data_IF_451136347258
#
_entry.id   IF_451136347258
#
_cell.length_a   1.000
_cell.length_b   1.000
_cell.length_c   1.000
_cell.angle_alpha   90.00
_cell.angle_beta   90.00
_cell.angle_gamma   90.00
#
_symmetry.space_group_name_H-M   'P 1'
#
loop_
_entity.id
_entity.type
_entity.pdbx_description
1 polymer ?
#
# COMPACT_ATOMS: atom_id res chain seq x y z
N UNK A 1 33.99 14.91 25.48
CA UNK A 1 32.70 15.18 24.64
C UNK A 1 33.19 14.23 23.18
N UNK A 2 32.07 12.92 23.62
CA UNK A 2 32.38 11.77 22.74
C UNK A 2 31.09 12.05 21.53
N UNK A 3 31.74 12.33 20.17
CA UNK A 3 31.33 12.48 19.10
C UNK A 3 29.98 11.03 18.83
N UNK A 4 28.79 11.21 19.52
CA UNK A 4 27.95 9.92 18.99
C UNK A 4 27.78 9.97 17.73
N UNK A 5 28.26 8.84 16.74
CA UNK A 5 28.13 8.72 15.56
C UNK A 5 26.96 7.89 15.68
N UNK A 6 25.89 8.72 14.83
CA UNK A 6 24.83 8.03 14.71
C UNK A 6 24.94 7.29 13.44
N UNK A 7 23.63 5.94 13.73
CA UNK A 7 24.03 5.06 12.97
C UNK A 7 23.71 4.99 11.82
N UNK A 8 24.02 4.68 10.54
CA UNK A 8 23.91 4.52 9.35
C UNK A 8 22.00 4.50 9.29
N UNK A 9 21.73 4.99 8.45
CA UNK A 9 20.00 4.54 8.33
C UNK A 9 19.93 3.05 7.83
N UNK A 10 18.98 2.47 8.54
CA UNK A 10 18.57 0.87 8.34
C UNK A 10 18.26 0.67 6.48
N UNK A 11 18.78 0.03 5.83
CA UNK A 11 18.73 -0.38 4.29
C UNK A 11 17.22 -1.49 4.16
N UNK A 12 16.79 -2.48 5.40
CA UNK A 12 16.60 -3.23 5.22
C UNK A 12 16.10 -3.71 6.42
N UNK A 13 14.32 -3.68 6.80
CA UNK A 13 13.69 -4.63 7.78
C UNK A 13 13.06 -5.97 7.62
N UNK A 14 13.38 -6.66 8.54
CA UNK A 14 12.31 -7.98 8.43
C UNK A 14 11.71 -8.16 10.01
N UNK A 15 10.53 -8.31 9.74
CA UNK A 15 9.60 -8.17 10.99
C UNK A 15 8.46 -9.38 10.60
N UNK A 16 8.72 -10.80 11.84
CA UNK A 16 7.34 -11.60 11.47
C UNK A 16 5.91 -11.11 11.77
N UNK A 17 5.24 -11.45 11.00
CA UNK A 17 3.75 -11.09 10.91
C UNK A 17 3.10 -12.09 11.34
N UNK A 18 2.16 -11.44 12.63
CA UNK A 18 1.40 -12.46 13.62
C UNK A 18 1.96 -13.27 14.80
N UNK A 19 1.73 -14.69 15.02
CA UNK A 19 2.36 -15.21 15.88
C UNK A 19 2.95 -16.87 15.27
N UNK A 20 4.51 -16.97 15.61
CA UNK A 20 4.83 -18.49 14.96
C UNK A 20 3.88 -19.08 15.49
N UNK A 21 3.77 -20.77 14.49
CA UNK A 21 2.87 -21.64 14.92
C UNK A 21 3.88 -23.16 15.23
N UNK A 22 3.96 -23.97 16.31
CA UNK A 22 4.37 -25.08 16.18
C UNK A 22 3.20 -26.39 15.71
N UNK A 23 2.92 -26.73 14.97
CA UNK A 23 2.12 -27.37 14.06
C UNK A 23 2.38 -29.02 14.55
N UNK A 24 3.56 -29.25 14.78
CA UNK A 24 3.71 -30.76 14.91
C UNK A 24 5.25 -30.69 15.92
N UNK A 25 4.95 -31.86 16.70
CA UNK A 25 6.22 -32.26 17.65
C UNK A 25 5.66 -33.31 18.35
N UNK A 26 7.35 -34.30 18.40
CA UNK A 26 7.25 -35.27 18.38
C UNK A 26 6.97 -35.50 20.10
N UNK A 27 6.52 -36.92 20.44
CA UNK A 27 5.81 -37.12 21.49
C UNK A 27 7.24 -37.16 22.37
N UNK A 28 6.60 -36.85 23.66
CA UNK A 28 7.54 -36.71 25.03
C UNK A 28 8.68 -37.96 25.11
N UNK A 29 9.70 -38.10 25.24
CA UNK A 29 10.95 -38.89 25.31
C UNK A 29 10.66 -39.54 24.06
N UNK A 30 10.56 -39.30 22.45
CA UNK A 30 11.05 -39.24 21.51
C UNK A 30 12.17 -38.15 20.26
N UNK A 31 13.40 -38.39 19.97
CA UNK A 31 13.69 -37.23 19.38
C UNK A 31 13.63 -37.00 17.97
N UNK A 32 13.07 -38.17 17.27
CA UNK A 32 11.74 -38.13 15.83
C UNK A 32 10.92 -39.28 15.92
N UNK A 33 10.43 -38.92 14.60
CA UNK A 33 9.04 -39.95 13.87
C UNK A 33 9.38 -40.02 12.43
N UNK A 34 9.50 -41.47 12.46
CA UNK A 34 9.04 -41.31 10.93
C UNK A 34 7.59 -41.09 10.12
N UNK A 35 7.72 -40.05 9.55
CA UNK A 35 6.59 -39.33 9.00
C UNK A 35 6.79 -39.57 7.57
N UNK A 36 5.28 -40.25 6.92
CA UNK A 36 5.38 -40.48 5.15
C UNK A 36 4.46 -39.07 4.81
N UNK A 37 3.81 -38.63 5.44
CA UNK A 37 2.55 -37.20 5.15
C UNK A 37 2.08 -36.47 6.38
N UNK A 38 2.42 -35.23 5.95
CA UNK A 38 1.51 -34.41 6.69
C UNK A 38 0.63 -33.45 6.15
N UNK A 39 -1.00 -33.31 6.68
CA UNK A 39 -1.71 -32.21 6.50
C UNK A 39 -1.95 -31.74 7.79
N UNK A 40 -1.61 -30.59 8.05
CA UNK A 40 -1.32 -29.40 9.35
C UNK A 40 -1.77 -28.33 8.97
N UNK A 41 -3.23 -28.45 8.71
CA UNK A 41 -4.64 -26.95 8.72
C UNK A 41 -3.85 -26.04 10.08
N UNK A 42 -3.36 -24.65 9.53
CA UNK A 42 -3.14 -23.74 10.31
C UNK A 42 -3.94 -22.07 10.16
N UNK A 43 -3.91 -21.70 11.11
CA UNK A 43 -4.82 -19.98 10.61
C UNK A 43 -3.73 -19.26 10.80
N UNK A 44 -3.24 -17.95 10.60
CA UNK A 44 -2.69 -16.75 10.87
C UNK A 44 -2.82 -15.59 11.11
N UNK A 45 -3.14 -15.32 12.70
CA UNK A 45 -3.81 -13.87 12.79
C UNK A 45 -3.13 -12.78 12.61
N UNK A 46 -3.07 -11.65 11.31
CA UNK A 46 -2.44 -10.47 11.41
C UNK A 46 -3.24 -9.68 12.26
N UNK A 47 -1.97 -9.25 13.21
CA UNK A 47 -2.18 -8.09 13.95
C UNK A 47 -2.79 -6.90 13.80
N UNK A 48 -3.87 -6.69 14.56
CA UNK A 48 -4.84 -5.29 13.82
C UNK A 48 -4.60 -4.65 15.43
N UNK A 49 -4.16 -3.81 15.24
CA UNK A 49 -4.17 -2.73 16.90
C UNK A 49 -4.36 -1.19 16.23
N UNK A 50 -5.44 -0.85 17.09
CA UNK A 50 -6.22 0.58 16.98
C UNK A 50 -4.71 1.41 17.53
N UNK A 51 -3.71 2.11 16.72
CA UNK A 51 -3.18 3.01 17.31
C UNK A 51 -1.78 2.68 18.49
N UNK A 52 -1.23 1.48 18.46
CA UNK A 52 0.12 1.41 19.11
C UNK A 52 1.34 2.29 18.52
N UNK A 53 2.42 2.75 19.06
CA UNK A 53 3.73 3.01 18.87
C UNK A 53 4.67 1.64 18.14
N UNK A 54 4.10 0.61 18.59
CA UNK A 54 4.71 -0.34 18.09
C UNK A 54 4.52 -0.93 17.12
N UNK A 55 5.92 -1.17 16.30
CA UNK A 55 5.70 -1.24 14.62
C UNK A 55 5.12 -2.73 14.52
N UNK A 56 5.05 -3.83 15.30
CA UNK A 56 4.48 -5.09 15.65
C UNK A 56 2.70 -5.09 15.45
N UNK A 57 2.43 -4.10 16.26
CA UNK A 57 0.81 -3.82 16.42
C UNK A 57 0.17 -3.32 14.98
N UNK A 58 0.89 -3.04 13.99
CA UNK A 58 0.72 -2.20 12.61
C UNK A 58 -0.05 -3.33 12.01
N UNK A 59 -1.48 -2.89 11.19
CA UNK A 59 -1.69 -3.34 10.03
C UNK A 59 -0.34 -3.77 8.86
N UNK A 60 -0.24 -4.68 7.73
CA UNK A 60 1.12 -4.80 7.46
C UNK A 60 1.10 -4.07 5.79
N UNK A 61 1.69 -3.33 5.76
CA UNK A 61 1.33 -2.45 4.45
C UNK A 61 1.14 -3.39 3.11
N UNK A 62 0.72 -3.00 2.14
CA UNK A 62 0.39 -3.71 0.98
C UNK A 62 1.54 -4.15 0.35
N UNK A 63 1.75 -5.31 -0.38
CA UNK A 63 3.06 -5.75 -1.17
C UNK A 63 3.41 -4.94 -2.40
N UNK A 64 4.40 -4.08 -2.37
CA UNK A 64 4.88 -3.22 -3.48
C UNK A 64 6.36 -3.16 -3.75
N UNK A 65 6.85 -2.90 -4.89
CA UNK A 65 7.78 -2.42 -5.86
C UNK A 65 8.33 -1.49 -6.38
N UNK A 66 9.11 -0.26 -5.90
CA UNK A 66 9.09 1.03 -6.50
C UNK A 66 9.71 0.71 -7.93
N UNK A 67 9.49 1.99 -8.98
CA UNK A 67 10.51 1.72 -9.57
C UNK A 67 12.15 1.41 -9.49
N UNK A 68 12.98 0.88 -10.34
CA UNK A 68 14.38 0.51 -10.46
C UNK A 68 14.78 0.20 -8.36
N UNK A 69 13.57 -0.14 -8.29
CA UNK A 69 13.74 -1.50 -6.89
C UNK A 69 14.06 -0.18 -5.84
N UNK A 70 13.79 0.78 -5.68
CA UNK A 70 14.17 1.82 -4.72
C UNK A 70 13.91 1.23 -3.34
N UNK A 71 12.83 0.94 -3.67
CA UNK A 71 12.16 0.78 -2.04
C UNK A 71 11.23 -1.19 -2.46
N UNK A 72 10.87 -1.99 -1.34
CA UNK A 72 10.68 -3.04 -1.51
C UNK A 72 9.47 -3.28 -0.54
N UNK A 73 8.50 -4.18 -0.06
CA UNK A 73 7.89 -4.74 0.57
C UNK A 73 7.34 -5.88 0.18
N UNK A 74 7.51 -7.24 0.62
CA UNK A 74 7.07 -8.28 0.25
C UNK A 74 6.73 -9.39 1.61
N UNK A 75 6.20 -10.33 1.24
CA UNK A 75 5.76 -11.15 2.54
C UNK A 75 6.39 -12.50 2.03
N UNK A 76 6.56 -13.88 3.01
CA UNK A 76 6.80 -14.95 2.79
C UNK A 76 6.45 -15.81 4.32
N UNK A 77 5.56 -16.84 3.70
CA UNK A 77 5.09 -17.70 4.58
C UNK A 77 6.00 -18.43 4.90
N UNK A 78 7.09 -18.90 6.06
CA UNK A 78 8.43 -19.77 6.17
C UNK A 78 8.13 -20.80 6.97
N UNK A 79 8.11 -22.15 6.16
CA UNK A 79 7.79 -22.86 7.11
C UNK A 79 8.89 -23.97 7.62
N UNK A 80 9.33 -24.09 8.70
CA UNK A 80 10.92 -25.06 9.34
C UNK A 80 10.25 -26.31 9.68
N UNK A 81 11.22 -27.23 9.04
CA UNK A 81 10.90 -28.44 9.70
C UNK A 81 12.37 -29.37 10.23
N UNK A 82 12.19 -29.47 11.08
CA UNK A 82 13.35 -30.64 12.11
C UNK A 82 12.98 -31.45 11.89
N UNK A 83 14.74 -32.22 11.35
CA UNK A 83 14.74 -33.70 10.88
C UNK A 83 15.48 -34.23 12.45
N UNK A 84 15.42 -35.88 12.29
CA UNK A 84 16.06 -36.63 13.93
C UNK A 84 17.18 -35.79 13.77
N UNK A 85 17.73 -36.18 12.54
CA UNK A 85 19.55 -35.97 12.53
C UNK A 85 20.35 -34.62 13.38
N UNK A 86 19.58 -33.43 13.82
CA UNK A 86 19.26 -31.69 14.06
C UNK A 86 19.35 -31.13 13.28
N UNK A 87 19.02 -31.94 11.77
CA UNK A 87 19.10 -30.80 10.91
C UNK A 87 17.61 -30.07 11.01
N UNK A 88 17.55 -28.64 10.40
CA UNK A 88 17.02 -27.69 10.14
C UNK A 88 16.51 -27.06 8.56
N UNK A 89 15.92 -27.89 8.55
CA UNK A 89 15.05 -26.94 6.67
C UNK A 89 14.13 -26.50 6.51
N UNK A 90 14.40 -24.61 5.95
CA UNK A 90 13.14 -23.74 5.44
C UNK A 90 12.73 -23.56 4.15
N UNK A 91 11.96 -23.86 4.13
CA UNK A 91 10.92 -23.41 2.62
C UNK A 91 10.05 -22.17 3.06
N UNK A 92 10.18 -21.53 1.82
CA UNK A 92 9.66 -19.58 1.94
C UNK A 92 8.19 -19.94 0.93
N UNK A 93 7.52 -19.49 0.97
CA UNK A 93 6.82 -19.36 0.02
C UNK A 93 6.11 -17.89 -0.05
N UNK A 94 5.92 -17.34 -0.96
CA UNK A 94 5.74 -15.63 -1.28
C UNK A 94 3.97 -15.75 -0.98
N UNK A 95 3.91 -14.92 -0.25
CA UNK A 95 2.12 -14.74 0.05
C UNK A 95 2.25 -13.21 -0.47
N UNK A 96 1.74 -12.76 -1.70
CA UNK A 96 1.52 -11.49 -1.72
C UNK A 96 0.10 -10.48 -0.68
N UNK A 97 0.24 -9.44 -0.19
CA UNK A 97 -0.35 -8.95 0.71
C UNK A 97 -1.31 -7.47 -0.39
N UNK A 98 -2.66 -7.32 -0.80
CA UNK A 98 -3.01 -6.68 -0.82
C UNK A 98 -4.08 -6.07 0.01
N UNK A 99 -4.03 -4.40 -0.46
CA UNK A 99 -4.86 -3.59 0.85
C UNK A 99 -5.98 -2.75 -0.11
N UNK A 100 -7.38 -2.41 1.23
CA UNK A 100 -8.25 -2.02 0.22
C UNK A 100 -8.82 -0.83 1.34
N UNK A 101 -7.97 -0.56 2.32
CA UNK A 101 -8.00 0.86 3.05
C UNK A 101 -8.08 1.81 2.28
N UNK A 102 -7.60 2.32 0.86
CA UNK A 102 -7.69 3.39 0.36
C UNK A 102 -8.42 3.74 -0.53
N UNK A 103 -9.54 2.68 -0.94
CA UNK A 103 -10.39 2.74 -2.01
C UNK A 103 -11.16 4.30 -2.22
N UNK A 104 -11.06 4.63 -2.96
CA UNK A 104 -11.76 5.51 -4.03
C UNK A 104 -13.37 5.95 -3.64
N UNK A 105 -13.96 4.49 -3.24
CA UNK A 105 -15.60 4.00 -3.10
C UNK A 105 -15.74 4.51 -1.84
N UNK A 106 -15.06 4.50 -0.60
CA UNK A 106 -15.08 4.55 0.61
C UNK A 106 -15.78 6.21 1.07
N UNK A 107 -16.85 6.04 1.68
CA UNK A 107 -17.44 7.29 1.79
C UNK A 107 -16.73 8.32 2.89
N UNK A 108 -15.58 7.93 3.38
CA UNK A 108 -15.04 9.22 4.29
C UNK A 108 -14.01 9.95 3.16
N UNK A 109 -13.88 9.19 1.90
CA UNK A 109 -13.05 10.06 1.00
C UNK A 109 -13.97 10.50 0.15
N UNK A 110 -15.60 10.56 0.26
CA UNK A 110 -16.15 11.64 -0.63
C UNK A 110 -17.08 12.65 0.19
N UNK A 111 -16.07 13.40 0.45
CA UNK A 111 -16.36 14.67 1.69
C UNK A 111 -15.55 15.45 1.16
N UNK A 112 -16.17 16.43 0.74
CA UNK A 112 -15.60 17.71 0.19
C UNK A 112 -14.31 18.58 1.41
N UNK A 113 -13.67 18.23 0.36
CA UNK A 113 -12.01 18.97 1.09
C UNK A 113 -11.59 20.21 1.05
N UNK A 114 -10.96 21.25 1.55
CA UNK A 114 -11.06 22.75 1.41
C UNK A 114 -9.93 23.05 1.75
N UNK A 115 -8.89 24.54 1.46
CA UNK A 115 -7.83 24.66 1.94
C UNK A 115 -7.42 26.00 1.37
N UNK A 116 -6.58 27.35 2.21
CA UNK A 116 -6.75 28.22 1.70
C UNK A 116 -5.07 28.33 1.91
N UNK A 117 -4.73 28.97 1.35
CA UNK A 117 -3.07 29.52 1.21
C UNK A 117 -3.03 30.85 0.62
N UNK A 118 -2.13 31.86 1.48
CA UNK A 118 -1.82 33.58 1.58
C UNK A 118 -0.49 33.20 1.47
N UNK A 119 0.73 33.98 0.05
CA UNK A 119 1.92 33.96 0.77
C UNK A 119 2.15 36.15 0.46
N UNK A 120 1.49 36.50 0.43
CA UNK A 120 1.87 38.09 0.67
C UNK A 120 0.18 38.47 0.98
N UNK A 121 -0.19 40.08 1.67
CA UNK A 121 -1.07 40.48 1.79
C UNK A 121 -2.41 40.64 1.36
N UNK A 122 -2.22 40.50 -0.45
CA UNK A 122 -2.68 41.02 -1.19
C UNK A 122 -4.01 40.34 -2.08
N UNK A 123 -3.67 38.52 -2.16
CA UNK A 123 -4.57 37.86 -2.73
C UNK A 123 -4.93 36.33 -1.75
N UNK A 124 -5.87 35.78 -1.93
CA UNK A 124 -6.12 34.28 -0.56
C UNK A 124 -6.13 33.57 -2.18
N UNK A 125 -5.80 32.36 -2.00
CA UNK A 125 -5.97 31.44 -2.83
C UNK A 125 -6.78 30.06 -2.27
N UNK A 126 -7.60 30.03 -2.36
CA UNK A 126 -8.39 28.83 -1.67
C UNK A 126 -8.78 27.71 -2.89
N UNK A 127 -9.03 26.76 -2.58
CA UNK A 127 -9.15 25.22 -3.01
C UNK A 127 -10.69 24.82 -2.25
N UNK A 128 -11.35 23.72 -3.20
CA UNK A 128 -11.81 22.54 -3.32
C UNK A 128 -12.03 21.66 -3.84
N UNK A 129 -11.99 20.53 -2.94
CA UNK A 129 -12.15 19.23 -3.53
C UNK A 129 -13.49 18.72 -3.45
N UNK A 130 -14.22 17.85 -4.16
CA UNK A 130 -15.09 16.84 -3.98
C UNK A 130 -15.16 15.56 -3.51
N UNK A 131 -13.46 15.40 -3.65
CA UNK A 131 -13.46 13.87 -3.18
C UNK A 131 -11.62 14.11 -2.74
N UNK A 132 -11.15 13.27 -2.36
CA UNK A 132 -9.40 13.07 -1.76
C UNK A 132 -9.09 11.82 -2.29
N UNK A 133 -9.60 10.60 -2.35
CA UNK A 133 -8.90 9.68 -3.13
C UNK A 133 -9.55 9.42 -4.60
N UNK A 134 -8.11 9.08 -5.20
CA UNK A 134 -8.29 8.72 -6.60
C UNK A 134 -7.35 7.41 -7.28
N UNK A 135 -8.13 7.09 -8.04
CA UNK A 135 -7.50 5.59 -8.56
C UNK A 135 -6.57 6.15 -9.86
N UNK A 136 -5.81 4.69 -10.80
CA UNK A 136 -5.74 5.21 -11.67
C UNK A 136 -6.94 5.47 -12.88
N UNK A 137 -6.51 6.71 -13.84
CA UNK A 137 -7.44 7.01 -14.88
C UNK A 137 -9.02 7.80 -14.31
N UNK A 138 -8.69 7.82 -12.96
CA UNK A 138 -9.46 8.79 -12.37
C UNK A 138 -9.71 9.90 -12.31
N UNK A 139 -10.75 10.78 -12.79
CA UNK A 139 -10.88 12.09 -12.94
C UNK A 139 -10.76 12.99 -11.86
N UNK A 140 -9.93 13.64 -11.78
CA UNK A 140 -9.21 14.72 -10.62
C UNK A 140 -10.13 16.36 -10.71
N UNK A 141 -10.93 16.73 -10.04
CA UNK A 141 -11.44 17.98 -10.63
C UNK A 141 -11.29 18.96 -9.31
N UNK A 142 -10.46 20.15 -9.35
CA UNK A 142 -10.32 21.07 -8.44
C UNK A 142 -11.24 22.45 -8.26
N UNK A 143 -12.04 22.85 -7.22
CA UNK A 143 -12.35 24.37 -7.72
C UNK A 143 -11.51 25.46 -7.44
N UNK A 144 -10.84 26.26 -8.06
CA UNK A 144 -9.95 27.31 -7.52
C UNK A 144 -10.84 28.58 -7.18
N UNK A 145 -10.72 29.37 -6.18
CA UNK A 145 -11.17 30.74 -5.86
C UNK A 145 -9.65 31.84 -5.79
N UNK A 146 -9.27 32.47 -6.28
CA UNK A 146 -8.74 33.79 -6.43
C UNK A 146 -9.05 35.05 -5.61
N UNK A 147 -8.74 35.10 -4.12
CA UNK A 147 -9.79 36.51 -3.57
C UNK A 147 -9.12 37.67 -3.35
N UNK A 148 -9.26 38.50 -3.85
CA UNK A 148 -8.52 40.12 -3.25
C UNK A 148 -8.69 40.26 -2.29
N UNK A 149 -8.04 40.80 -1.06
CA UNK A 149 -7.84 41.34 0.15
C UNK A 149 -8.86 43.02 0.04
N UNK A 150 -10.13 42.57 0.89
CA UNK A 150 -10.44 43.58 1.06
C UNK A 150 -10.08 44.97 1.24
N UNK A 151 -8.91 44.80 2.53
CA UNK A 151 -8.37 45.82 2.80
C UNK A 151 -7.53 46.68 2.15
N UNK A 152 -6.57 46.08 0.96
CA UNK A 152 -6.43 46.59 0.02
C UNK A 152 -6.55 46.40 -1.19
N UNK A 153 -7.85 46.84 -1.07
CA UNK A 153 -8.71 46.34 -2.96
C UNK A 153 -8.14 47.05 -3.93
N UNK A 154 -7.84 48.43 -3.45
CA UNK A 154 -7.19 49.65 -4.55
C UNK A 154 -5.49 48.50 -5.38
N UNK A 155 -4.85 48.35 -4.47
CA UNK A 155 -3.64 47.31 -4.91
C UNK A 155 -4.04 45.49 -5.40
N UNK A 156 -4.74 44.84 -4.65
CA UNK A 156 -5.47 43.65 -5.11
C UNK A 156 -5.88 44.00 -6.50
N UNK A 157 -6.50 44.76 -6.87
CA UNK A 157 -7.10 44.87 -8.20
C UNK A 157 -6.36 45.31 -9.34
N UNK A 158 -4.65 45.26 -9.01
CA UNK A 158 -3.67 45.68 -9.89
C UNK A 158 -3.10 44.39 -10.16
N UNK A 159 -3.48 43.64 -9.81
CA UNK A 159 -2.72 42.07 -9.60
C UNK A 159 -3.39 41.68 -10.79
N UNK A 160 -2.26 41.06 -11.61
CA UNK A 160 -2.58 40.11 -13.09
C UNK A 160 -2.23 38.66 -12.27
N UNK A 161 -3.24 37.73 -12.75
CA UNK A 161 -3.60 36.54 -12.77
C UNK A 161 -2.82 35.84 -14.39
N UNK A 162 -1.86 35.83 -14.25
CA UNK A 162 -0.78 35.32 -15.32
C UNK A 162 -1.29 34.01 -15.79
N UNK A 163 -1.39 33.03 -14.93
CA UNK A 163 -1.46 31.11 -15.39
C UNK A 163 -1.82 30.66 -14.04
N UNK A 164 -2.61 29.62 -13.73
CA UNK A 164 -2.79 28.76 -12.80
C UNK A 164 -2.26 27.47 -13.38
N UNK A 165 -1.34 26.20 -12.44
CA UNK A 165 -1.00 25.28 -12.64
C UNK A 165 -1.61 24.47 -11.41
N UNK A 166 -1.96 23.18 -12.01
CA UNK A 166 -2.48 22.39 -11.23
C UNK A 166 -1.36 20.56 -11.59
N UNK A 167 -1.02 20.34 -10.26
CA UNK A 167 -0.30 18.78 -11.00
C UNK A 167 -0.28 18.09 -9.50
N UNK A 168 -0.26 16.81 -9.84
CA UNK A 168 -0.18 15.47 -8.55
C UNK A 168 1.36 15.29 -8.86
N UNK A 169 1.87 15.61 -7.14
CA UNK A 169 3.22 15.10 -7.25
C UNK A 169 3.04 14.00 -6.05
N UNK A 170 3.56 13.11 -6.15
CA UNK A 170 4.27 11.82 -5.69
C UNK A 170 5.71 12.14 -4.87
N UNK A 171 5.69 12.02 -3.43
CA UNK A 171 6.90 11.93 -2.51
C UNK A 171 7.12 10.45 -1.94
N UNK A 172 8.25 10.18 -2.06
CA UNK A 172 8.51 8.80 -1.42
C UNK A 172 9.43 9.19 -0.17
N UNK A 173 9.45 9.17 0.83
CA UNK A 173 9.99 9.01 2.31
C UNK A 173 10.47 8.26 2.48
N UNK A 174 12.19 8.00 2.64
CA UNK A 174 12.72 6.97 3.09
C UNK A 174 13.45 7.09 4.56
N UNK A 175 13.08 6.47 5.83
CA UNK A 175 13.54 6.47 6.85
C UNK A 175 12.98 7.34 7.38
N UNK A 176 11.02 7.68 7.21
CA UNK A 176 10.60 8.51 7.59
C UNK A 176 10.49 8.57 8.88
N UNK A 177 10.69 7.55 9.74
CA UNK A 177 10.59 7.20 11.67
C UNK A 177 11.92 7.52 12.26
N UNK A 178 13.10 8.40 11.48
CA UNK A 178 14.63 8.09 11.92
C UNK A 178 15.19 9.29 11.85
N UNK A 179 15.87 9.63 12.62
CA UNK A 179 16.81 11.59 12.51
C UNK A 179 16.88 11.91 11.08
N UNK A 180 16.80 11.57 10.08
CA UNK A 180 17.21 12.25 8.45
C UNK A 180 16.54 11.17 7.71
N UNK A 181 15.38 11.48 6.80
CA UNK A 181 14.14 11.34 6.55
C UNK A 181 15.20 11.89 5.31
N UNK A 182 14.92 11.12 3.93
CA UNK A 182 15.07 11.08 2.84
C UNK A 182 13.82 10.90 1.64
N UNK A 183 13.36 12.55 1.28
CA UNK A 183 12.28 12.98 0.53
C UNK A 183 12.79 13.26 -0.96
N UNK A 184 12.40 12.01 -1.60
CA UNK A 184 12.13 12.28 -3.29
C UNK A 184 10.93 12.64 -3.94
N UNK A 185 10.95 13.74 -4.62
CA UNK A 185 9.74 13.88 -4.81
C UNK A 185 9.60 13.74 -6.16
N UNK A 186 8.25 13.58 -6.78
CA UNK A 186 7.93 13.17 -8.55
C UNK A 186 6.86 14.08 -8.93
N UNK A 187 6.66 14.90 -9.65
CA UNK A 187 5.42 15.28 -10.42
C UNK A 187 4.86 14.30 -11.53
N UNK A 188 3.95 14.06 -10.99
CA UNK A 188 3.48 12.88 -12.09
C UNK A 188 2.62 13.30 -13.44
N UNK A 189 2.11 14.46 -12.92
CA UNK A 189 1.28 15.14 -14.06
C UNK A 189 1.33 16.40 -13.96
N UNK A 190 1.08 17.38 -14.76
CA UNK A 190 0.71 18.94 -14.59
C UNK A 190 0.25 19.28 -15.93
N UNK A 191 -0.82 20.29 -15.69
CA UNK A 191 -1.39 21.49 -16.65
C UNK A 191 -1.58 22.72 -15.99
N UNK A 192 -0.97 23.20 -17.03
CA UNK A 192 -1.28 24.83 -16.68
C UNK A 192 -2.25 25.47 -17.81
N UNK A 193 -2.92 26.24 -17.45
CA UNK A 193 -4.44 27.18 -18.07
C UNK A 193 -3.73 28.53 -17.52
N UNK A 194 -3.46 29.31 -18.94
CA UNK A 194 -2.94 30.53 -18.78
C UNK A 194 -4.20 31.74 -18.96
N UNK A 195 -4.04 32.53 -17.74
CA UNK A 195 -5.38 32.90 -17.82
C UNK A 195 -5.52 34.83 -18.08
N UNK A 196 -4.22 35.59 -17.51
CA UNK A 196 -3.99 36.93 -18.74
C UNK A 196 -5.08 37.79 -17.50
N UNK A 197 -5.73 37.55 -16.88
CA UNK A 197 -6.76 38.77 -16.37
C UNK A 197 -6.59 39.47 -15.27
N UNK A 198 -6.86 40.76 -14.98
CA UNK A 198 -6.59 41.53 -13.69
C UNK A 198 -7.69 40.44 -12.47
N UNK A 199 -7.39 41.18 -11.50
CA UNK A 199 -7.65 40.52 -10.39
C UNK A 199 -9.43 41.02 -10.33
N UNK A 200 -10.53 40.71 -10.50
CA UNK A 200 -12.09 40.75 -10.11
C UNK A 200 -12.06 41.60 -8.59
N UNK A 201 -12.74 42.22 -8.17
CA UNK A 201 -13.50 42.74 -7.06
C UNK A 201 -14.00 41.52 -6.54
N UNK A 202 -14.71 40.69 -6.86
CA UNK A 202 -15.52 39.72 -6.70
C UNK A 202 -14.61 38.33 -6.13
N UNK A 203 -13.69 38.57 -6.62
CA UNK A 203 -12.36 37.13 -6.81
C UNK A 203 -12.44 36.90 -8.39
N UNK A 204 -11.50 35.99 -8.43
CA UNK A 204 -11.51 35.06 -9.39
C UNK A 204 -11.36 33.75 -9.05
N UNK A 205 -12.96 32.65 -9.98
CA UNK A 205 -13.13 31.03 -9.98
C UNK A 205 -13.11 30.46 -11.36
N UNK A 206 -12.91 29.44 -11.00
CA UNK A 206 -12.20 28.26 -12.12
C UNK A 206 -12.05 26.98 -11.49
N UNK A 207 -12.64 26.11 -12.47
CA UNK A 207 -12.72 24.95 -12.27
C UNK A 207 -11.06 24.13 -13.43
N UNK A 208 -10.36 23.65 -12.49
CA UNK A 208 -9.23 22.94 -13.64
C UNK A 208 -9.53 21.50 -13.06
N UNK A 209 -9.50 20.72 -14.32
CA UNK A 209 -9.20 19.30 -14.27
C UNK A 209 -7.65 18.67 -14.75
N UNK A 210 -7.49 17.31 -14.67
CA UNK A 210 -6.52 16.47 -15.34
C UNK A 210 -7.20 15.20 -14.59
N UNK A 211 -6.28 14.32 -15.21
CA UNK A 211 -6.93 12.63 -15.10
C UNK A 211 -5.15 11.77 -14.23
N UNK A 212 -5.94 11.60 -13.19
CA UNK A 212 -4.66 10.96 -12.44
C UNK A 212 -3.87 9.57 -13.30
N UNK A 213 -2.85 9.64 -13.51
CA UNK A 213 -1.94 8.72 -14.42
C UNK A 213 -1.90 7.45 -14.51
N UNK A 214 -2.31 6.36 -15.37
CA UNK A 214 -2.36 4.65 -15.09
C UNK A 214 -0.72 4.73 -15.82
N UNK A 215 -0.18 3.60 -14.87
CA UNK A 215 0.62 2.86 -15.56
C UNK A 215 0.47 1.80 -16.74
N UNK A 216 0.67 1.66 -17.79
CA UNK A 216 0.56 0.27 -18.48
C UNK A 216 1.32 -0.94 -18.00
N UNK A 217 0.64 -1.60 -17.47
CA UNK A 217 1.57 -3.04 -17.38
C UNK A 217 2.60 -3.90 -18.01
N UNK A 218 1.51 -3.62 -19.50
CA UNK A 218 2.28 -4.54 -20.71
C UNK A 218 4.24 -4.14 -20.90
N UNK A 219 4.46 -4.51 -21.67
CA UNK A 219 6.26 -4.55 -22.45
C UNK A 219 5.78 -3.62 -23.55
N UNK A 220 6.69 -3.37 -24.12
CA UNK A 220 6.82 -2.17 -25.42
C UNK A 220 6.54 -3.17 -26.58
N UNK A 221 6.24 -4.13 -26.43
CA UNK A 221 5.52 -5.47 -27.91
C UNK A 221 4.19 -5.79 -26.97
N UNK A 222 3.41 -4.89 -26.24
CA UNK A 222 1.85 -5.38 -25.81
C UNK A 222 1.63 -6.76 -24.97
N UNK A 223 2.94 -7.33 -24.66
CA UNK A 223 2.91 -8.65 -23.39
C UNK A 223 2.67 -7.80 -22.21
N UNK A 224 1.75 -8.87 -21.61
CA UNK A 224 1.76 -8.92 -20.26
C UNK A 224 2.90 -9.63 -19.57
N UNK A 225 3.98 -8.97 -18.81
CA UNK A 225 5.14 -9.54 -18.16
C UNK A 225 4.82 -10.67 -17.29
N UNK A 226 5.46 -11.84 -17.11
CA UNK A 226 4.86 -12.76 -16.27
C UNK A 226 4.80 -12.22 -14.77
N UNK A 227 4.29 -11.75 -13.80
CA UNK A 227 4.57 -11.75 -12.63
C UNK A 227 5.05 -11.96 -11.85
N UNK A 228 5.79 -11.40 -10.51
CA UNK A 228 6.64 -11.59 -9.74
C UNK A 228 5.70 -12.34 -8.60
N UNK A 229 5.79 -13.93 -8.40
CA UNK A 229 4.83 -14.25 -7.08
C UNK A 229 4.70 -13.83 -5.98
N UNK A 230 5.75 -12.64 -5.49
CA UNK A 230 5.80 -12.04 -4.63
C UNK A 230 5.18 -10.64 -4.28
N UNK A 231 4.98 -9.87 -5.39
CA UNK A 231 4.19 -8.36 -6.00
C UNK A 231 2.61 -8.85 -7.20
N UNK A 232 1.84 -7.97 -6.53
CA UNK A 232 0.68 -7.99 -7.63
C UNK A 232 1.13 -6.79 -8.49
N UNK A 233 0.83 -7.26 -9.87
CA UNK A 233 0.19 -6.04 -10.60
C UNK A 233 -0.52 -5.15 -10.44
N UNK A 234 0.33 -3.81 -10.43
CA UNK A 234 -0.87 -2.19 -9.88
C UNK A 234 -0.60 -1.60 -11.30
N UNK A 235 -1.52 -1.07 -11.37
CA UNK A 235 -1.59 -0.35 -13.05
C UNK A 235 -1.34 1.21 -12.22
N UNK A 236 -0.84 1.63 -11.47
CA UNK A 236 -0.36 2.95 -10.69
C UNK A 236 1.12 2.22 -10.49
N UNK A 237 2.50 3.27 -10.94
CA UNK A 237 3.57 2.80 -10.39
C UNK A 237 3.97 3.15 -8.43
N UNK A 238 2.99 3.43 -7.90
CA UNK A 238 2.94 3.22 -6.83
C UNK A 238 1.36 3.94 -6.03
N UNK A 239 1.67 4.03 -4.36
CA UNK A 239 0.39 4.35 -4.18
C UNK A 239 0.40 4.64 -2.67
N UNK A 240 -0.65 5.70 -1.69
CA UNK A 240 -0.46 5.88 -0.56
C UNK A 240 -0.29 4.99 -0.01
N UNK A 241 0.64 4.95 0.82
CA UNK A 241 1.35 3.40 1.45
C UNK A 241 2.47 3.97 2.59
N UNK A 242 2.17 3.03 4.03
CA UNK A 242 3.32 3.75 5.30
C UNK A 242 3.67 2.32 5.17
N UNK A 243 5.05 2.20 5.16
CA UNK A 243 6.08 0.84 5.66
C UNK A 243 7.20 1.00 6.45
N UNK A 244 7.75 0.02 6.94
CA UNK A 244 8.97 0.54 7.91
C UNK A 244 9.56 1.45 8.18
N UNK A 245 10.50 1.30 6.58
CA UNK A 245 11.33 2.20 6.16
C UNK A 245 11.08 3.05 5.01
N UNK A 246 10.15 3.25 4.43
CA UNK A 246 9.26 3.93 3.66
C UNK A 246 8.09 4.27 3.95
N UNK A 247 7.82 5.54 3.20
CA UNK A 247 6.47 6.61 3.06
C UNK A 247 6.39 6.69 1.86
N UNK A 248 5.01 6.44 1.01
CA UNK A 248 4.45 7.08 -0.03
C UNK A 248 3.16 7.83 -0.06
N UNK A 249 3.61 9.37 -0.43
CA UNK A 249 2.44 10.40 -0.16
C UNK A 249 2.19 10.86 -1.44
N UNK A 250 0.89 11.38 -1.74
CA UNK A 250 1.12 11.88 -3.13
C UNK A 250 -0.09 13.58 -2.63
N UNK A 251 0.51 14.36 -3.39
CA UNK A 251 -0.06 15.50 -3.21
C UNK A 251 -0.59 16.01 -4.37
N UNK A 252 -1.80 17.17 -4.32
CA UNK A 252 -2.30 18.60 -5.36
C UNK A 252 -1.81 19.67 -4.94
N UNK A 253 -1.03 19.65 -6.24
CA UNK A 253 -0.40 21.06 -5.98
C UNK A 253 -1.39 22.22 -7.25
N UNK A 254 -0.91 23.13 -6.59
CA UNK A 254 -2.05 23.75 -7.00
C UNK A 254 -1.26 25.34 -7.51
N UNK A 255 -0.53 25.98 -8.04
CA UNK A 255 0.57 27.20 -8.02
C UNK A 255 -0.22 28.13 -9.25
N UNK A 256 -0.96 29.34 -8.43
CA UNK A 256 -1.28 31.08 -9.06
C UNK A 256 0.08 31.69 -9.15
N UNK A 257 0.61 31.83 -10.50
CA UNK A 257 1.11 32.74 -10.50
C UNK A 257 0.73 34.52 -11.32
N UNK A 258 1.24 34.92 -10.62
CA UNK A 258 0.81 36.27 -10.90
C UNK A 258 1.73 37.67 -10.99
N UNK A 259 1.49 38.88 -11.08
CA UNK A 259 2.05 39.90 -12.02
C UNK A 259 1.56 40.95 -10.17
N UNK A 260 2.50 41.57 -9.81
CA UNK A 260 2.17 42.49 -8.45
C UNK A 260 1.88 41.96 -7.23
N UNK A 261 1.77 40.62 -7.24
CA UNK A 261 2.10 40.13 -6.38
C UNK A 261 2.65 38.56 -6.08
N UNK A 262 3.29 38.37 -5.17
CA UNK A 262 3.44 36.94 -5.21
C UNK A 262 2.68 35.91 -5.02
N UNK A 263 3.24 34.81 -5.99
CA UNK A 263 2.77 33.50 -6.43
C UNK A 263 2.57 33.07 -5.44
N UNK A 264 1.35 32.31 -5.21
CA UNK A 264 0.93 31.63 -4.10
C UNK A 264 0.54 29.66 -4.84
N UNK A 265 1.62 28.92 -3.93
CA UNK A 265 1.36 27.50 -3.97
C UNK A 265 0.72 26.82 -2.44
N UNK A 266 -0.22 25.95 -3.69
CA UNK A 266 -1.19 25.31 -2.54
C UNK A 266 -0.45 24.01 -2.21
N UNK A 267 -0.35 23.21 -1.73
CA UNK A 267 -0.05 21.44 -1.50
C UNK A 267 -1.39 20.75 -0.72
N UNK A 268 -2.04 20.12 -0.86
CA UNK A 268 -3.24 19.69 -0.76
C UNK A 268 -2.82 18.06 -0.81
N UNK A 269 -2.45 17.46 0.83
CA UNK A 269 -2.59 16.13 0.93
C UNK A 269 -3.82 15.11 -0.33
N UNK A 270 -3.58 14.11 -0.48
CA UNK A 270 -4.77 13.64 -1.07
C UNK A 270 -4.07 11.75 -0.95
N UNK A 271 -5.14 10.85 -1.13
CA UNK A 271 -5.24 9.52 -0.99
C UNK A 271 -4.71 9.01 -2.70
N UNK A 272 -3.72 7.81 -2.69
CA UNK A 272 -3.99 7.35 -4.31
C UNK A 272 -4.12 5.50 -3.74
N UNK A 273 -4.88 4.79 -4.65
CA UNK A 273 -5.71 4.04 -4.15
C UNK A 273 -4.54 3.13 -5.52
N UNK A 274 -4.41 1.82 -5.52
CA UNK A 274 -3.14 1.03 -6.47
C UNK A 274 -4.67 0.89 -7.67
N UNK A 275 -6.40 0.81 -7.87
CA UNK A 275 -7.40 0.68 -7.75
C UNK A 275 -8.16 1.34 -9.01
N UNK A 276 -8.64 1.30 -10.09
CA UNK A 276 -9.74 2.30 -10.59
C UNK A 276 -10.81 2.46 -9.99
N UNK A 277 -11.66 3.20 -10.43
CA UNK A 277 -13.23 3.58 -9.54
C UNK A 277 -14.28 2.59 -9.89
N UNK A 278 -13.72 1.58 -10.86
CA UNK A 278 -15.06 0.22 -11.75
C UNK A 278 -14.26 -0.71 -10.56
N UNK A 279 -12.84 -0.92 -10.23
CA UNK A 279 -12.48 -2.37 -9.46
C UNK A 279 -13.11 -1.95 -8.09
N UNK A 280 -12.92 -0.59 -7.63
CA UNK A 280 -12.96 -0.04 -6.30
C UNK A 280 -14.20 -0.22 -6.01
N UNK A 281 -15.64 -0.24 -6.54
CA UNK A 281 -17.21 -0.66 -6.85
C UNK A 281 -17.12 -1.99 -6.63
N UNK A 282 -16.74 -2.74 -7.42
CA UNK A 282 -16.61 -4.35 -7.40
C UNK A 282 -16.00 -5.03 -6.33
N UNK A 283 -15.10 -4.60 -5.80
CA UNK A 283 -14.34 -5.13 -4.53
C UNK A 283 -15.12 -5.02 -3.20
N UNK A 284 -16.34 -4.25 -3.68
CA UNK A 284 -17.03 -3.72 -2.31
C UNK A 284 -17.68 -4.79 -1.25
N UNK A 285 -18.62 -5.76 -2.45
CA UNK A 285 -19.51 -6.87 -1.64
C UNK A 285 -18.35 -7.78 -1.53
N UNK A 286 -17.40 -8.29 -2.00
CA UNK A 286 -16.51 -9.27 -1.55
C UNK A 286 -15.53 -8.76 -0.39
N UNK A 287 -15.57 -7.22 0.02
CA UNK A 287 -14.49 -7.04 1.16
C UNK A 287 -16.21 -6.69 2.21
N UNK A 288 -17.07 -6.76 2.20
CA UNK A 288 -17.97 -6.32 2.98
C UNK A 288 -18.24 -8.18 3.43
N UNK A 289 -18.70 -8.76 2.60
CA UNK A 289 -18.80 -10.18 2.91
C UNK A 289 -17.68 -10.74 4.04
N UNK A 290 -15.83 -10.39 3.21
CA UNK A 290 -14.63 -11.04 3.75
C UNK A 290 -14.85 -10.54 5.54
N UNK A 291 -15.26 -9.05 5.76
CA UNK A 291 -15.17 -8.67 7.01
C UNK A 291 -16.22 -9.11 7.58
N UNK A 292 -17.37 -9.25 7.30
CA UNK A 292 -18.65 -10.37 8.30
C UNK A 292 -18.34 -11.56 8.59
N UNK A 293 -17.27 -12.30 7.41
CA UNK A 293 -17.22 -13.93 8.02
C UNK A 293 -15.93 -13.84 9.04
N UNK A 294 -14.52 -12.53 8.57
CA UNK A 294 -13.93 -12.30 9.70
C UNK A 294 -14.49 -12.65 11.02
N UNK A 295 -15.69 -11.76 11.03
CA UNK A 295 -16.10 -11.24 12.75
C UNK A 295 -16.41 -12.46 13.26
N UNK A 296 -17.08 -13.50 12.77
CA UNK A 296 -17.43 -14.86 13.44
C UNK A 296 -16.41 -15.93 13.70
N UNK A 297 -15.35 -15.17 13.54
CA UNK A 297 -13.74 -16.31 13.84
C UNK A 297 -13.66 -15.61 15.13
N UNK A 298 -13.60 -16.91 15.98
CA UNK A 298 -12.65 -16.52 17.25
C UNK A 298 -11.45 -16.65 17.02
N UNK A 299 -10.76 -15.61 17.37
CA UNK A 299 -9.34 -15.72 17.58
C UNK A 299 -8.74 -16.77 18.81
N UNK A 300 -9.06 -16.92 19.50
CA UNK A 300 -8.58 -17.34 20.65
C UNK A 300 -8.62 -19.11 20.50
N UNK A 301 -9.65 -19.64 19.61
CA UNK A 301 -9.81 -21.01 19.30
C UNK A 301 -10.55 -21.17 17.51
N UNK A 302 -10.30 -21.23 16.91
CA UNK A 302 -10.30 -20.99 15.43
C UNK A 302 -10.99 -22.91 14.94
N UNK A 303 -12.14 -22.82 14.47
CA UNK A 303 -12.28 -23.18 13.79
C UNK A 303 -11.11 -24.23 12.76
N UNK A 304 -10.45 -25.26 13.07
CA UNK A 304 -9.84 -26.15 12.04
C UNK A 304 -10.32 -27.12 11.24
N UNK A 305 -9.93 -27.74 9.98
CA UNK A 305 -9.76 -28.84 9.83
C UNK A 305 -8.88 -30.16 10.49
N UNK A 306 -9.21 -31.43 11.10
CA UNK A 306 -8.65 -32.19 11.86
C UNK A 306 -7.18 -32.26 10.98
N UNK A 307 -6.01 -32.48 11.78
CA UNK A 307 -4.75 -32.52 11.65
C UNK A 307 -4.57 -33.84 10.60
N UNK A 308 -4.01 -33.99 9.51
CA UNK A 308 -4.13 -35.65 9.09
C UNK A 308 -2.41 -36.15 9.40
N UNK A 309 -2.11 -37.12 9.87
CA UNK A 309 -0.87 -37.40 10.15
C UNK A 309 -0.52 -38.63 9.85
N UNK A 310 -0.09 -39.44 8.66
CA UNK A 310 0.47 -40.81 8.55
C UNK A 310 1.81 -41.43 9.04
N UNK A 311 1.92 -41.93 9.79
CA UNK A 311 3.50 -42.74 10.33
C UNK A 311 4.17 -42.99 9.16
N UNK A 312 5.37 -43.95 9.13
CA UNK A 312 5.90 -44.81 8.18
C UNK A 312 4.59 -46.49 9.17
N UNK A 313 4.73 -46.20 10.31
CA UNK A 313 4.11 -47.65 11.19
C UNK A 313 2.50 -48.03 10.71
N UNK A 314 1.65 -46.70 10.45
CA UNK A 314 0.45 -46.61 9.91
C UNK A 314 0.05 -47.73 8.57
N UNK A 315 -0.94 -48.77 8.78
CA UNK A 315 -1.84 -49.03 8.15
C UNK A 315 -1.87 -48.30 6.54
N UNK A 316 -1.43 -49.13 5.51
CA UNK A 316 -1.17 -48.50 4.68
C UNK A 316 -0.78 -47.39 4.20
N UNK A 317 0.05 -47.11 5.27
CA UNK A 317 1.12 -45.52 4.64
C UNK A 317 1.88 -45.84 3.71
N UNK A 318 1.83 -46.51 2.54
CA UNK A 318 3.07 -46.36 1.59
C UNK A 318 1.83 -45.89 0.50
N UNK A 319 0.38 -46.00 0.95
CA UNK A 319 -0.71 -45.36 -0.30
C UNK A 319 -0.57 -44.39 -0.61
N UNK A 320 -0.34 -43.48 0.25
CA UNK A 320 -0.53 -41.50 0.13
C UNK A 320 0.49 -41.17 -0.41
N UNK A 321 1.66 -42.27 -0.53
CA UNK A 321 2.62 -41.63 -1.22
C UNK A 321 2.62 -41.57 -2.89
N UNK A 322 1.17 -42.69 -3.12
CA UNK A 322 1.18 -43.34 -4.42
C UNK A 322 2.23 -44.62 -4.35
N UNK A 323 2.14 -45.72 -3.79
CA UNK A 323 3.17 -46.84 -3.54
C UNK A 323 2.26 -47.50 -2.94
N UNK A 324 2.46 -48.74 -3.30
CA UNK A 324 1.98 -50.16 -3.17
C UNK A 324 3.14 -51.02 -2.53
N UNK A 325 3.08 -51.95 -1.68
CA UNK A 325 4.20 -53.33 -1.35
C UNK A 325 3.79 -54.48 -1.83
N UNK A 326 4.21 -54.78 -2.94
CA UNK A 326 4.10 -56.29 -3.69
C UNK A 326 5.02 -57.02 -3.66
N UNK A 327 4.93 -58.22 -2.82
CA UNK A 327 6.35 -58.85 -2.57
C UNK A 327 7.13 -58.66 -1.79
N UNK A 328 7.53 -57.72 -0.94
CA UNK A 328 8.32 -56.92 -0.53
C UNK A 328 8.93 -55.55 -1.58
N UNK A 329 8.85 -55.67 -2.37
CA UNK A 329 9.05 -54.63 -3.41
C UNK A 329 7.93 -53.82 -3.74
N UNK A 330 8.59 -52.14 -3.28
CA UNK A 330 7.61 -50.46 -3.31
C UNK A 330 7.37 -50.99 -5.15
N UNK A 331 6.20 -50.68 -5.29
CA UNK A 331 5.77 -50.52 -6.91
C UNK A 331 4.66 -49.07 -6.62
N UNK A 332 4.82 -48.48 -8.06
CA UNK A 332 3.44 -47.47 -8.17
C UNK A 332 1.67 -48.03 -7.86
N UNK A 333 1.43 -47.58 -7.20
CA UNK A 333 0.14 -47.66 -6.98
C UNK A 333 -0.76 -47.95 -8.12
N UNK A 334 -1.77 -49.04 -8.42
CA UNK A 334 -2.24 -48.29 -9.59
C UNK A 334 -3.88 -48.51 -8.87
N UNK A 335 -4.51 -47.50 -9.11
CA UNK A 335 -5.75 -47.31 -9.12
C UNK A 335 -7.06 -48.72 -9.66
#
# INVERSE_FOLDING_TARGET
>A
MAKKHLAAPRKESTETVGKEMLLFRCPANREYEEIMYMDLPFVIFIPFGRGGQETARRVPPASLQLPRRTAETFYEMVVTVGYGSGDRKQYAFPVPMCRYDTLSTFGMYNRPESAERVSDHLVTLGISLPRWSYGPLDPVSVYIKLSPNPDWLSKARKVTIRKIEIGIDEEVIYNHEGDEPQRKTKNLVRKTENVGVKMPEAGYFTNLGLVFPSHDVRDTDGIMPRGRAAFPQYAVIGFTTTAGLYKVEYYLTIKASMNGAKDIVLRQPIVVCPYDHAMCKAEMEAIEQAARDASHVNAENPMLPLATIVRASDPNAMSCIGVALVGSVKKPLIE
#
